data_IF_221184178746
#
_entry.id   IF_221184178746
#
_cell.length_a   1.000
_cell.length_b   1.000
_cell.length_c   1.000
_cell.angle_alpha   90.00
_cell.angle_beta   90.00
_cell.angle_gamma   90.00
#
_symmetry.space_group_name_H-M   'P 1'
#
loop_
_entity.id
_entity.type
_entity.pdbx_description
1 polymer ?
#
# COMPACT_ATOMS: atom_id res chain seq x y z
N UNK A 1 21.75 -11.44 -50.85
CA UNK A 1 20.92 -10.48 -49.89
C UNK A 1 20.89 -10.90 -48.50
N UNK A 2 21.51 -12.19 -48.02
CA UNK A 2 22.12 -12.69 -46.76
C UNK A 2 23.24 -11.81 -45.93
N UNK A 3 24.27 -11.35 -46.67
CA UNK A 3 24.98 -10.20 -45.96
C UNK A 3 24.18 -9.04 -45.35
N UNK A 4 23.37 -8.33 -45.99
CA UNK A 4 22.75 -7.54 -45.63
C UNK A 4 22.20 -7.29 -44.38
N UNK A 5 21.31 -8.45 -43.60
CA UNK A 5 20.77 -9.07 -42.75
C UNK A 5 21.49 -9.20 -41.49
N UNK A 6 22.61 -9.68 -41.63
CA UNK A 6 23.99 -9.91 -40.85
C UNK A 6 24.39 -8.10 -39.82
N UNK A 7 24.11 -7.78 -41.09
CA UNK A 7 25.14 -6.08 -40.86
C UNK A 7 24.11 -5.35 -39.82
N UNK A 8 22.91 -5.36 -40.07
CA UNK A 8 21.79 -4.96 -39.03
C UNK A 8 21.58 -5.42 -38.15
N UNK A 9 21.55 -6.61 -37.76
CA UNK A 9 21.84 -7.64 -36.24
C UNK A 9 22.91 -7.09 -35.40
N UNK A 10 23.83 -7.25 -36.14
CA UNK A 10 25.20 -6.74 -35.72
C UNK A 10 25.27 -5.22 -34.82
N UNK A 11 24.89 -4.84 -35.96
CA UNK A 11 24.52 -2.77 -35.30
C UNK A 11 23.86 -2.70 -34.01
N UNK A 12 22.57 -3.74 -34.29
CA UNK A 12 22.13 -3.33 -32.97
C UNK A 12 22.15 -4.10 -32.00
N UNK A 13 23.02 -5.51 -32.09
CA UNK A 13 23.82 -6.39 -30.94
C UNK A 13 24.61 -5.13 -30.18
N UNK A 14 25.53 -4.38 -30.88
CA UNK A 14 26.02 -3.61 -30.17
C UNK A 14 25.69 -2.38 -29.82
N UNK A 15 24.61 -1.88 -30.36
CA UNK A 15 23.92 -0.66 -29.74
C UNK A 15 22.88 -1.53 -28.37
N UNK A 16 22.62 -2.71 -28.42
CA UNK A 16 22.13 -2.86 -27.17
C UNK A 16 23.07 -3.51 -26.05
N UNK A 17 24.60 -3.52 -26.38
CA UNK A 17 25.35 -3.36 -25.53
C UNK A 17 25.75 -2.26 -24.93
N UNK A 18 25.70 -1.18 -25.77
CA UNK A 18 26.84 0.15 -25.55
C UNK A 18 25.95 0.50 -24.09
N UNK A 19 27.38 0.86 -23.49
CA UNK A 19 27.21 1.18 -22.26
C UNK A 19 26.86 2.76 -22.07
N UNK A 20 26.11 3.41 -21.53
CA UNK A 20 25.62 4.15 -21.75
C UNK A 20 26.01 6.11 -20.67
N UNK A 21 26.46 5.02 -19.52
CA UNK A 21 27.05 5.75 -18.08
C UNK A 21 27.59 4.55 -17.44
N UNK A 22 28.55 4.62 -16.85
CA UNK A 22 29.37 4.06 -15.45
C UNK A 22 29.25 5.06 -14.34
N UNK A 23 28.08 4.40 -13.21
CA UNK A 23 28.29 4.96 -11.69
C UNK A 23 29.17 4.79 -11.30
N UNK A 24 29.19 5.65 -9.75
CA UNK A 24 30.01 5.92 -9.18
C UNK A 24 30.84 5.05 -8.46
N UNK A 25 29.57 3.02 -8.68
CA UNK A 25 29.52 2.10 -7.93
C UNK A 25 30.64 0.91 -9.15
N UNK A 26 30.91 1.73 -10.39
CA UNK A 26 31.69 0.78 -11.42
C UNK A 26 31.04 -0.35 -12.15
N UNK A 27 29.33 0.04 -11.98
CA UNK A 27 28.47 -0.13 -12.99
C UNK A 27 28.26 0.16 -14.07
N UNK A 28 28.00 -0.51 -15.14
CA UNK A 28 27.94 0.20 -16.66
C UNK A 28 26.38 -0.26 -16.52
N UNK A 29 25.55 1.19 -17.11
CA UNK A 29 24.21 1.03 -17.45
C UNK A 29 24.47 1.04 -18.93
N UNK A 30 23.99 0.14 -19.42
CA UNK A 30 23.22 -0.75 -20.62
C UNK A 30 22.01 -0.37 -21.10
N UNK A 31 22.17 0.40 -22.68
CA UNK A 31 20.57 0.53 -23.18
C UNK A 31 19.51 -0.56 -22.94
N UNK A 32 20.27 -2.06 -23.11
CA UNK A 32 19.34 -2.88 -22.99
C UNK A 32 18.76 -2.87 -21.35
N UNK A 33 19.29 -2.64 -20.09
CA UNK A 33 18.50 -2.41 -19.16
C UNK A 33 18.02 -1.25 -18.94
N UNK A 34 18.14 -0.37 -19.50
CA UNK A 34 16.96 1.08 -19.21
C UNK A 34 15.61 0.83 -20.39
N UNK A 35 15.74 0.05 -21.58
CA UNK A 35 14.52 -1.07 -22.40
C UNK A 35 13.65 -1.92 -21.48
N UNK A 36 14.57 -2.51 -21.26
CA UNK A 36 13.73 -3.34 -20.04
C UNK A 36 13.49 -3.03 -18.96
N UNK A 37 13.65 -1.54 -18.22
CA UNK A 37 12.90 -0.72 -16.82
C UNK A 37 11.90 -0.33 -17.46
N UNK A 38 11.91 0.32 -18.53
CA UNK A 38 10.88 1.12 -18.82
C UNK A 38 9.65 0.21 -19.67
N UNK A 39 10.50 -1.17 -20.04
CA UNK A 39 9.26 -2.31 -20.56
C UNK A 39 8.39 -2.47 -19.26
N UNK A 40 9.11 -2.86 -18.10
CA UNK A 40 8.63 -2.98 -16.94
C UNK A 40 8.01 -2.19 -15.85
N UNK A 41 8.26 -0.75 -15.95
CA UNK A 41 7.56 0.16 -15.30
C UNK A 41 6.06 0.09 -16.10
N UNK A 42 6.22 -0.08 -17.76
CA UNK A 42 4.69 0.16 -18.52
C UNK A 42 4.20 -1.02 -17.96
N UNK A 43 4.65 -2.16 -18.14
CA UNK A 43 3.86 -3.52 -17.81
C UNK A 43 3.56 -3.46 -16.51
N UNK A 44 4.00 -2.89 -15.40
CA UNK A 44 3.71 -3.11 -14.32
C UNK A 44 2.48 -1.85 -14.04
N UNK A 45 2.65 -1.05 -14.43
CA UNK A 45 1.41 0.53 -14.67
C UNK A 45 0.68 -0.26 -14.78
N UNK A 46 0.46 -0.82 -16.09
CA UNK A 46 -1.36 -1.03 -16.79
C UNK A 46 -0.99 -2.87 -15.87
N UNK A 47 -0.07 -3.57 -14.97
CA UNK A 47 -1.07 -4.64 -14.50
C UNK A 47 -1.36 -4.27 -12.89
N UNK A 48 -0.89 -3.02 -11.98
CA UNK A 48 -1.43 -2.29 -11.18
C UNK A 48 -2.35 -2.11 -11.36
N UNK A 49 -2.94 -0.97 -12.49
CA UNK A 49 -4.36 -0.38 -12.80
C UNK A 49 -5.24 -1.13 -13.01
N UNK A 50 -4.99 -2.48 -13.90
CA UNK A 50 -6.11 -2.95 -14.07
C UNK A 50 -6.23 -4.30 -12.93
N UNK A 51 -5.26 -4.72 -12.10
CA UNK A 51 -5.86 -5.17 -10.65
C UNK A 51 -6.76 -4.52 -9.83
N UNK A 52 -6.15 -3.21 -9.83
CA UNK A 52 -6.78 -2.29 -8.58
C UNK A 52 -8.15 -2.13 -8.83
N UNK A 53 -8.68 -2.03 -10.49
CA UNK A 53 -9.86 -1.61 -11.20
C UNK A 53 -10.77 -2.97 -11.12
N UNK A 54 -10.53 -4.07 -10.97
CA UNK A 54 -10.71 -5.20 -10.74
C UNK A 54 -11.17 -5.65 -9.00
N UNK A 55 -10.57 -5.35 -8.65
CA UNK A 55 -9.81 -5.57 -6.93
C UNK A 55 -11.70 -4.29 -6.43
N UNK A 56 -11.64 -2.89 -7.20
CA UNK A 56 -12.91 -2.56 -7.08
C UNK A 56 -14.03 -2.60 -7.15
N UNK A 57 -14.00 -3.31 -8.30
CA UNK A 57 -15.77 -3.95 -9.31
C UNK A 57 -15.94 -4.84 -8.23
N UNK A 58 -15.07 -5.73 -7.60
CA UNK A 58 -15.31 -6.92 -6.78
C UNK A 58 -15.88 -6.45 -5.83
N UNK A 59 -15.01 -5.13 -4.90
CA UNK A 59 -15.46 -4.75 -3.70
C UNK A 59 -16.82 -4.15 -3.73
N UNK A 60 -17.56 -3.67 -4.42
CA UNK A 60 -17.87 -2.75 -5.08
C UNK A 60 -19.65 -3.69 -4.51
N UNK A 61 -19.33 -5.41 -5.53
CA UNK A 61 -19.65 -6.04 -5.33
C UNK A 61 -21.10 -6.57 -4.05
N UNK A 62 -19.78 -6.41 -3.16
CA UNK A 62 -20.06 -6.87 -1.59
C UNK A 62 -20.40 -5.92 -0.56
N UNK A 63 -21.00 -4.54 -1.36
CA UNK A 63 -22.07 -3.89 -0.41
C UNK A 63 -20.97 -3.14 0.60
N UNK A 64 -19.97 -3.22 0.23
CA UNK A 64 -18.85 -2.18 0.75
C UNK A 64 -18.89 -0.61 0.62
N UNK A 65 -19.17 0.08 1.23
CA UNK A 65 -19.61 1.78 0.81
C UNK A 65 -18.44 1.91 0.24
N UNK A 66 -18.96 2.67 -1.05
CA UNK A 66 -17.89 3.23 -1.93
C UNK A 66 -16.96 3.69 -1.46
N UNK A 67 -16.99 5.04 -0.52
CA UNK A 67 -15.57 5.58 0.08
C UNK A 67 -14.59 4.71 0.46
N UNK A 68 -14.96 3.81 1.12
CA UNK A 68 -13.99 2.53 1.59
C UNK A 68 -13.45 2.05 0.44
N UNK A 69 -14.28 1.80 -0.75
CA UNK A 69 -13.90 1.20 -1.64
C UNK A 69 -12.72 2.17 -2.46
N UNK A 70 -12.98 3.19 -2.91
CA UNK A 70 -11.99 4.21 -3.48
C UNK A 70 -10.71 4.42 -2.20
N UNK A 71 -10.97 4.65 -1.44
CA UNK A 71 -9.34 4.76 -0.62
C UNK A 71 -8.66 3.15 -0.65
N UNK A 72 -9.31 2.22 -0.10
CA UNK A 72 -8.46 0.65 -0.57
C UNK A 72 -8.04 0.91 -1.69
N UNK A 73 -8.72 1.38 -3.15
CA UNK A 73 -7.76 1.24 -4.36
C UNK A 73 -6.78 2.23 -4.51
N UNK A 74 -6.95 3.78 -3.73
CA UNK A 74 -5.87 4.39 -4.34
C UNK A 74 -4.77 4.13 -2.83
N UNK A 75 -4.93 3.36 -1.61
CA UNK A 75 -3.91 2.99 -0.91
C UNK A 75 -2.97 1.17 -1.64
N UNK A 76 -3.82 0.71 -2.32
CA UNK A 76 -3.40 -0.29 -2.59
C UNK A 76 -2.45 0.17 -4.34
N UNK A 77 -3.11 1.10 -4.73
CA UNK A 77 -2.15 1.36 -6.13
C UNK A 77 -1.10 1.96 -5.89
N UNK A 78 -1.05 3.39 -4.86
CA UNK A 78 0.03 3.70 -4.77
C UNK A 78 1.59 2.71 -4.54
N UNK A 79 1.03 1.71 -3.17
CA UNK A 79 1.71 1.13 -2.25
C UNK A 79 2.39 -0.16 -3.36
N UNK A 80 1.76 -0.66 -4.67
CA UNK A 80 1.77 -1.20 -5.58
C UNK A 80 2.82 -0.84 -6.30
N UNK A 81 2.28 0.33 -7.11
CA UNK A 81 3.24 1.20 -8.19
C UNK A 81 4.74 1.81 -6.75
N UNK A 82 4.63 2.04 -6.29
CA UNK A 82 6.23 1.59 -5.39
C UNK A 82 6.99 1.05 -5.34
N UNK A 83 6.29 0.02 -5.28
CA UNK A 83 6.97 -1.42 -5.27
C UNK A 83 7.18 -2.10 -6.79
N UNK A 84 6.65 -1.19 -7.90
CA UNK A 84 7.31 -1.64 -9.42
C UNK A 84 8.53 -0.68 -9.77
N UNK A 85 8.30 0.71 -9.22
CA UNK A 85 9.48 1.55 -9.25
C UNK A 85 10.74 1.33 -8.39
N UNK A 86 10.85 0.12 -7.41
CA UNK A 86 12.05 -0.06 -6.67
C UNK A 86 12.27 -1.17 -7.45
N UNK A 87 11.80 -1.84 -7.92
CA UNK A 87 12.06 -3.09 -8.51
C UNK A 87 12.82 -2.50 -10.04
N UNK A 88 11.90 -1.71 -10.70
CA UNK A 88 12.66 -1.26 -11.84
C UNK A 88 14.04 -0.02 -11.24
N UNK A 89 13.99 0.12 -10.41
CA UNK A 89 15.58 0.83 -10.02
C UNK A 89 16.77 -0.14 -9.85
N UNK A 90 16.11 -1.68 -9.34
CA UNK A 90 16.98 -2.86 -8.93
C UNK A 90 17.32 -3.28 -10.47
N UNK A 91 16.85 -3.27 -11.41
CA UNK A 91 16.95 -3.69 -13.31
C UNK A 91 18.13 -2.56 -13.38
N UNK A 92 17.83 -1.37 -13.46
CA UNK A 92 19.03 -0.07 -13.18
C UNK A 92 20.34 -0.08 -12.39
N UNK A 93 20.59 -1.42 -11.90
CA UNK A 93 21.68 -1.64 -10.66
C UNK A 93 21.48 -0.62 -9.45
N UNK A 94 20.44 0.33 -8.96
CA UNK A 94 20.46 1.60 -8.57
C UNK A 94 20.36 1.06 -7.12
N UNK A 95 21.92 1.54 -5.99
CA UNK A 95 21.62 0.83 -4.58
C UNK A 95 20.67 1.55 -4.07
N UNK A 96 19.63 0.57 -3.68
CA UNK A 96 18.53 1.25 -2.78
C UNK A 96 18.59 1.53 -1.39
N UNK A 97 19.70 1.52 -0.68
CA UNK A 97 20.27 1.86 0.65
C UNK A 97 19.75 2.97 1.08
N UNK A 98 19.93 4.19 0.07
CA UNK A 98 19.71 5.35 0.48
C UNK A 98 18.07 5.48 0.82
N UNK A 99 17.30 4.91 -0.24
CA UNK A 99 15.62 4.99 -0.11
C UNK A 99 15.39 4.19 0.56
N UNK A 100 16.34 3.52 1.35
CA UNK A 100 15.73 2.54 2.84
C UNK A 100 16.20 3.02 3.73
N UNK A 101 16.73 4.32 4.15
CA UNK A 101 17.32 5.41 5.09
C UNK A 101 16.13 6.57 5.29
N UNK A 102 15.67 6.64 3.64
CA UNK A 102 14.19 7.40 3.91
C UNK A 102 12.64 7.10 3.77
N UNK A 103 13.18 5.71 3.54
CA UNK A 103 11.45 4.79 3.57
C UNK A 103 11.67 4.55 5.44
N UNK A 104 12.32 4.08 5.98
CA UNK A 104 12.58 3.44 7.35
C UNK A 104 12.02 4.80 8.34
N UNK A 105 12.33 5.60 7.83
CA UNK A 105 12.15 7.40 8.94
C UNK A 105 10.80 7.78 8.41
N UNK A 106 10.05 7.53 6.84
CA UNK A 106 8.97 7.61 6.62
C UNK A 106 8.28 6.97 7.49
N UNK A 107 8.49 5.57 7.24
CA UNK A 107 7.83 4.67 8.01
C UNK A 107 7.48 4.57 9.60
N UNK A 108 8.57 4.75 10.10
CA UNK A 108 8.28 5.38 12.04
C UNK A 108 7.75 6.56 11.72
N UNK A 109 7.25 7.42 11.14
CA UNK A 109 6.70 8.51 11.37
C UNK A 109 4.84 8.21 10.97
N UNK A 110 4.82 7.84 9.94
CA UNK A 110 3.61 6.88 9.45
C UNK A 110 3.34 6.46 11.03
N UNK A 111 4.12 5.21 11.31
CA UNK A 111 3.70 4.89 12.72
C UNK A 111 3.35 5.27 13.87
N UNK A 112 3.88 5.99 14.29
CA UNK A 112 3.80 7.19 15.20
C UNK A 112 2.29 7.99 14.78
N UNK A 113 1.88 8.22 13.66
CA UNK A 113 0.66 8.97 13.14
C UNK A 113 -0.65 8.00 13.25
N UNK A 114 -0.33 6.63 12.98
CA UNK A 114 -1.32 5.78 13.01
C UNK A 114 -1.22 4.88 13.88
N UNK A 115 -0.47 5.08 15.44
CA UNK A 115 -0.38 4.26 16.38
C UNK A 115 -1.94 4.43 17.39
N UNK A 116 -2.59 5.33 17.61
CA UNK A 116 -4.01 5.33 18.14
C UNK A 116 -5.25 4.99 16.98
N UNK A 117 -5.04 4.61 16.00
CA UNK A 117 -6.11 3.98 15.30
C UNK A 117 -5.43 2.63 15.17
N UNK A 118 -4.49 2.25 15.23
CA UNK A 118 -4.09 0.82 15.65
C UNK A 118 -3.96 0.05 16.87
N UNK A 119 -4.28 1.19 18.21
CA UNK A 119 -4.79 1.06 19.51
C UNK A 119 -5.66 0.35 19.70
N UNK A 120 -6.94 1.29 19.12
CA UNK A 120 -8.35 1.14 19.27
C UNK A 120 -8.27 -0.17 18.26
N UNK A 121 -8.46 -0.01 17.24
CA UNK A 121 -8.74 -1.50 16.37
C UNK A 121 -7.96 -2.27 17.17
N UNK A 122 -7.21 -2.77 17.78
CA UNK A 122 -6.48 -3.80 18.80
C UNK A 122 -7.41 -3.99 19.83
N UNK A 123 -7.49 -2.88 20.62
CA UNK A 123 -8.20 -3.00 21.71
C UNK A 123 -9.87 -3.73 21.44
N UNK A 124 -10.63 -3.04 19.95
CA UNK A 124 -12.22 -3.54 19.60
C UNK A 124 -11.82 -5.33 19.40
N UNK A 125 -10.73 -5.40 19.17
CA UNK A 125 -10.67 -6.57 18.34
C UNK A 125 -10.84 -7.54 19.99
N UNK A 126 -10.02 -7.10 21.02
CA UNK A 126 -10.02 -8.09 22.42
C UNK A 126 -10.85 -7.82 23.31
N UNK A 127 -11.94 -6.45 22.95
CA UNK A 127 -13.05 -6.79 23.68
C UNK A 127 -14.01 -7.73 22.93
N UNK A 128 -14.16 -7.53 21.61
CA UNK A 128 -15.03 -8.87 21.20
C UNK A 128 -14.43 -9.93 20.85
N UNK A 129 -12.94 -10.38 21.57
CA UNK A 129 -12.90 -11.93 21.65
C UNK A 129 -12.90 -12.46 23.29
N UNK A 130 -12.66 -11.55 23.79
CA UNK A 130 -12.47 -12.00 25.19
C UNK A 130 -13.96 -11.52 25.82
N UNK A 131 -14.84 -10.55 25.47
CA UNK A 131 -16.14 -10.31 25.61
C UNK A 131 -16.31 -10.22 27.52
N UNK A 132 -14.80 -9.26 27.94
CA UNK A 132 -15.62 -8.48 29.16
C UNK A 132 -16.62 -7.93 29.50
N UNK A 133 -17.63 -7.12 28.24
CA UNK A 133 -18.89 -6.12 28.33
C UNK A 133 -19.09 -6.36 27.33
N UNK A 134 -20.41 -7.47 26.95
CA UNK A 134 -21.37 -7.42 26.03
C UNK A 134 -22.30 -6.30 26.06
N UNK A 135 -22.77 -6.55 24.67
CA UNK A 135 -24.17 -5.40 24.13
C UNK A 135 -25.52 -5.97 25.19
N UNK A 136 -26.07 -4.54 25.48
CA UNK A 136 -26.75 -4.65 26.79
C UNK A 136 -26.47 -4.85 27.61
N UNK A 137 -24.74 -4.75 27.93
CA UNK A 137 -24.76 -4.16 29.45
C UNK A 137 -24.76 -2.57 30.06
N UNK A 138 -24.78 -2.43 31.01
CA UNK A 138 -24.72 -1.06 32.01
C UNK A 138 -23.27 -0.82 32.12
N UNK A 139 -22.46 -0.04 32.05
CA UNK A 139 -21.43 0.35 31.97
C UNK A 139 -21.59 1.89 32.62
N UNK A 140 -20.09 2.31 33.63
CA UNK A 140 -19.90 3.79 33.83
C UNK A 140 -18.79 3.94 32.89
N UNK A 141 -18.29 4.87 31.98
CA UNK A 141 -17.34 5.52 31.69
C UNK A 141 -16.91 6.97 32.27
N UNK A 142 -16.17 7.05 32.86
CA UNK A 142 -16.20 8.78 32.64
C UNK A 142 -16.62 9.53 33.81
N UNK A 143 -17.94 8.94 34.06
CA UNK A 143 -18.70 9.37 35.24
C UNK A 143 -19.60 9.23 34.55
N UNK A 144 -20.31 8.81 33.77
CA UNK A 144 -21.30 8.75 32.62
C UNK A 144 -21.45 7.28 32.56
N UNK A 145 -23.07 7.05 33.20
CA UNK A 145 -23.68 5.49 32.62
C UNK A 145 -24.46 5.34 32.06
N UNK A 146 -24.19 4.24 31.38
CA UNK A 146 -24.73 3.97 30.02
C UNK A 146 -25.03 2.49 29.67
N UNK A 147 -26.04 2.22 28.55
CA UNK A 147 -26.43 1.00 28.35
C UNK A 147 -25.23 1.13 26.94
N UNK A 148 -24.45 -0.30 27.10
CA UNK A 148 -23.87 -0.60 25.58
C UNK A 148 -24.94 -1.05 24.85
N UNK A 149 -24.71 0.10 23.18
CA UNK A 149 -26.09 0.30 22.17
C UNK A 149 -25.64 -1.07 21.28
N UNK A 150 -23.79 -1.01 20.64
CA UNK A 150 -23.24 -1.54 19.95
C UNK A 150 -21.94 -1.35 20.16
N UNK A 151 -21.22 -2.40 20.10
CA UNK A 151 -19.53 -2.88 19.98
C UNK A 151 -19.00 -2.79 18.57
N UNK A 152 -18.56 -1.71 17.82
CA UNK A 152 -17.68 -2.01 16.55
C UNK A 152 -16.38 -2.21 16.55
N UNK A 153 -15.42 -2.75 15.82
CA UNK A 153 -13.90 -2.65 15.59
C UNK A 153 -13.27 -1.79 15.98
N UNK A 154 -13.71 -0.76 16.19
CA UNK A 154 -12.94 0.83 16.60
C UNK A 154 -13.59 1.59 17.71
N UNK A 155 -14.88 1.62 18.20
CA UNK A 155 -15.62 1.95 19.08
C UNK A 155 -16.55 1.43 19.71
N UNK A 156 -17.27 2.21 20.40
CA UNK A 156 -18.71 1.09 21.53
C UNK A 156 -19.15 2.16 21.62
N UNK A 157 -20.60 1.59 20.97
CA UNK A 157 -21.22 3.05 21.24
C UNK A 157 -22.45 2.56 22.70
N UNK A 158 -22.04 3.54 24.00
CA UNK A 158 -23.14 3.31 24.76
C UNK A 158 -24.14 4.66 24.87
N UNK A 159 -25.25 3.72 25.34
CA UNK A 159 -26.94 5.08 25.37
C UNK A 159 -26.86 4.90 26.48
N UNK A 160 -27.08 6.64 26.94
CA UNK A 160 -27.02 7.39 28.05
C UNK A 160 -28.27 6.79 29.10
N UNK A 161 -28.74 7.50 29.67
CA UNK A 161 -30.03 7.70 30.11
C UNK A 161 -31.12 8.75 29.62
N UNK A 162 -30.06 9.59 29.33
CA UNK A 162 -30.70 11.06 28.67
C UNK A 162 -31.12 10.80 26.91
N UNK A 163 -30.97 9.21 26.23
CA UNK A 163 -30.64 9.43 25.11
C UNK A 163 -29.73 9.91 24.03
N UNK A 164 -28.81 10.06 24.54
CA UNK A 164 -27.59 10.53 24.07
C UNK A 164 -26.33 9.44 24.16
N UNK A 165 -26.43 9.36 22.74
CA UNK A 165 -25.24 8.24 22.02
C UNK A 165 -23.52 8.86 22.37
N UNK A 166 -22.86 8.33 22.70
CA UNK A 166 -21.69 8.24 23.10
C UNK A 166 -20.94 7.26 22.86
N UNK A 167 -19.79 7.87 22.15
CA UNK A 167 -19.09 7.24 21.15
C UNK A 167 -17.43 6.82 21.69
N UNK A 168 -17.15 6.02 22.81
CA UNK A 168 -16.25 5.66 23.12
C UNK A 168 -14.84 4.67 22.25
N UNK A 169 -13.56 5.09 22.11
CA UNK A 169 -12.49 4.18 21.14
C UNK A 169 -12.23 3.05 21.74
#
# INVERSE_FOLDING_TARGET
RYRRYSRSMDLLLTIWETSLFTLSDGHELRVSQVALALLFLIAGFLLVSLFTKILSRKLLHRQVPEAAVHLAEKVIFYLLIIAVIFSALRILAIPLTMFAFLGGALAIGAGFGTQNILNNLISGWILTIERPVRVGDLVEIDGTIGRVAAMKGRCTRIRRTDGIDLLVP
#
